data_IF_520719318431
#
_entry.id   IF_520719318431
#
_cell.length_a   1.000
_cell.length_b   1.000
_cell.length_c   1.000
_cell.angle_alpha   90.00
_cell.angle_beta   90.00
_cell.angle_gamma   90.00
#
_symmetry.space_group_name_H-M   'P 1'
#
loop_
_entity.id
_entity.type
_entity.pdbx_description
1 polymer ?
#
# COMPACT_ATOMS: atom_id res chain seq x y z
N UNK A 1 19.90 -3.68 8.89
CA UNK A 1 20.70 -3.07 7.55
C UNK A 1 20.67 -1.11 7.80
N UNK A 2 22.09 -1.14 7.75
CA UNK A 2 22.31 0.48 7.73
C UNK A 2 21.54 0.92 6.32
N UNK A 3 20.77 1.56 6.98
CA UNK A 3 19.68 2.84 5.20
C UNK A 3 20.44 3.44 5.84
N UNK A 4 21.73 4.19 5.08
CA UNK A 4 22.53 5.72 4.76
C UNK A 4 22.59 6.57 4.19
N UNK A 5 21.26 7.12 3.69
CA UNK A 5 20.54 8.24 3.31
C UNK A 5 20.70 9.64 3.92
N UNK A 6 20.75 10.49 3.27
CA UNK A 6 20.48 12.45 3.65
C UNK A 6 19.12 12.21 3.46
N UNK A 7 18.43 12.38 4.73
CA UNK A 7 17.06 12.55 4.87
C UNK A 7 16.13 13.92 4.75
N UNK A 8 16.99 15.07 4.88
CA UNK A 8 17.32 16.40 4.42
C UNK A 8 16.83 16.46 2.90
N UNK A 9 17.24 16.41 2.44
CA UNK A 9 17.70 16.16 0.97
C UNK A 9 17.13 15.18 0.04
N UNK A 10 16.71 13.83 0.49
CA UNK A 10 15.27 12.77 -0.19
C UNK A 10 14.11 14.12 0.53
N UNK A 11 13.10 14.73 1.50
CA UNK A 11 12.50 15.09 2.01
C UNK A 11 12.34 16.38 0.79
N UNK A 12 13.42 17.09 0.74
CA UNK A 12 13.63 18.88 -0.30
C UNK A 12 13.47 17.97 -1.78
N UNK A 13 13.81 17.61 -2.33
CA UNK A 13 13.37 16.64 -2.97
C UNK A 13 12.24 16.12 -4.13
N UNK A 14 12.04 15.28 -2.87
CA UNK A 14 10.66 14.67 -3.19
C UNK A 14 9.28 14.93 -2.93
N UNK A 15 9.38 16.10 -1.92
CA UNK A 15 8.15 16.91 -1.30
C UNK A 15 8.20 18.03 -1.66
N UNK A 16 9.15 19.03 -2.65
CA UNK A 16 8.81 19.96 -3.61
C UNK A 16 7.56 19.93 -4.60
N UNK A 17 7.16 18.56 -4.48
CA UNK A 17 6.06 18.24 -5.69
C UNK A 17 5.17 17.62 -4.74
N UNK A 18 4.03 18.20 -4.09
CA UNK A 18 2.89 17.81 -3.26
C UNK A 18 1.68 17.12 -3.95
N UNK A 19 1.88 16.86 -4.89
CA UNK A 19 0.69 16.06 -6.49
C UNK A 19 0.26 15.14 -5.81
N UNK A 20 0.94 14.00 -4.72
CA UNK A 20 0.67 12.95 -4.02
C UNK A 20 -0.39 12.64 -3.12
N UNK A 21 0.05 13.75 -1.90
CA UNK A 21 0.36 14.11 -0.81
C UNK A 21 -1.87 14.38 -0.57
N UNK A 22 -1.97 15.56 -1.54
CA UNK A 22 -3.38 16.00 -1.42
C UNK A 22 -4.28 14.43 -1.94
N UNK A 23 -4.02 13.69 -3.15
CA UNK A 23 -4.88 12.76 -3.29
C UNK A 23 -4.95 11.50 -2.65
N UNK A 24 -3.97 11.47 -1.22
CA UNK A 24 -3.61 10.39 -0.33
C UNK A 24 -4.57 11.08 0.78
N UNK A 25 -4.31 12.49 0.92
CA UNK A 25 -5.45 13.14 1.93
C UNK A 25 -7.30 12.25 1.74
N UNK A 26 -7.52 13.03 0.63
CA UNK A 26 -8.82 12.94 0.18
C UNK A 26 -9.41 11.16 -0.43
N UNK A 27 -7.82 10.24 -0.39
CA UNK A 27 -8.53 8.64 -0.22
C UNK A 27 -9.10 8.63 1.26
N UNK A 28 -7.98 9.04 2.36
CA UNK A 28 -7.94 8.67 3.29
C UNK A 28 -9.00 9.07 3.96
N UNK A 29 -9.66 10.51 3.56
CA UNK A 29 -10.69 11.23 4.41
C UNK A 29 -11.96 10.74 4.04
N UNK A 30 -12.21 10.56 2.39
CA UNK A 30 -13.14 9.59 1.88
C UNK A 30 -13.73 8.17 2.15
N UNK A 31 -12.54 7.52 2.36
CA UNK A 31 -13.15 6.07 2.85
C UNK A 31 -14.31 5.67 3.54
N UNK A 32 -14.67 6.45 4.51
CA UNK A 32 -15.58 6.17 5.37
C UNK A 32 -16.51 6.50 5.18
N UNK A 33 -16.44 7.89 4.42
CA UNK A 33 -17.82 8.81 3.92
C UNK A 33 -18.54 8.65 2.89
N UNK A 34 -17.65 7.55 1.83
CA UNK A 34 -18.50 7.18 0.78
C UNK A 34 -18.50 6.30 0.31
N UNK A 35 -19.52 5.36 -0.55
CA UNK A 35 -19.50 4.17 -1.54
C UNK A 35 -18.40 3.92 -1.93
N UNK A 36 -17.00 3.08 -2.07
CA UNK A 36 -15.89 3.13 -3.00
C UNK A 36 -16.45 2.35 -4.13
N UNK A 37 -17.38 1.46 -4.07
CA UNK A 37 -17.93 0.59 -5.21
C UNK A 37 -18.58 1.49 -6.50
N UNK A 38 -18.97 2.61 -5.78
CA UNK A 38 -19.55 3.40 -6.62
C UNK A 38 -19.23 4.86 -6.98
N UNK A 39 -18.48 5.09 -5.89
CA UNK A 39 -18.10 6.78 -6.28
C UNK A 39 -16.72 6.74 -7.15
N UNK A 40 -17.11 7.55 -8.35
CA UNK A 40 -16.33 7.34 -9.81
C UNK A 40 -14.97 8.15 -9.19
N UNK A 41 -15.12 9.22 -8.19
CA UNK A 41 -14.43 10.52 -8.13
C UNK A 41 -13.37 9.84 -7.32
N UNK A 42 -13.91 8.84 -6.15
CA UNK A 42 -12.74 8.16 -5.17
C UNK A 42 -11.83 7.59 -5.88
N UNK A 43 -12.74 6.18 -6.64
CA UNK A 43 -11.80 5.63 -7.71
C UNK A 43 -10.72 6.10 -8.94
N UNK A 44 -11.33 7.10 -9.41
CA UNK A 44 -10.14 8.13 -10.08
C UNK A 44 -8.93 8.02 -9.36
N UNK A 45 -9.07 9.26 -8.04
CA UNK A 45 -8.20 9.17 -7.02
C UNK A 45 -7.06 8.26 -6.94
N UNK A 46 -7.80 7.24 -6.38
CA UNK A 46 -7.19 6.18 -5.72
C UNK A 46 -6.49 5.43 -6.97
N UNK A 47 -7.17 5.17 -8.19
CA UNK A 47 -6.41 4.31 -9.52
C UNK A 47 -5.07 5.27 -9.83
N UNK A 48 -5.20 7.07 -9.95
CA UNK A 48 -4.04 7.61 -10.21
C UNK A 48 -3.24 7.92 -9.54
N UNK A 49 -3.81 7.22 -7.84
CA UNK A 49 -2.52 7.60 -7.16
C UNK A 49 -1.37 6.24 -7.05
N UNK A 50 -2.33 5.28 -6.87
CA UNK A 50 -1.62 3.99 -6.55
C UNK A 50 -1.53 3.19 -8.10
N UNK A 51 -1.91 4.01 -9.40
CA UNK A 51 -0.98 3.58 -10.50
C UNK A 51 -2.04 2.33 -11.21
N UNK A 52 -3.46 2.38 -10.49
CA UNK A 52 -3.93 0.77 -10.96
C UNK A 52 -4.45 1.15 -12.36
N UNK A 53 -3.30 0.01 -13.39
CA UNK A 53 -3.52 -0.19 -14.61
C UNK A 53 -4.14 -1.20 -14.56
N UNK A 54 -5.58 -1.13 -14.64
CA UNK A 54 -6.42 -3.06 -14.83
C UNK A 54 -8.01 -2.23 -15.43
N UNK A 55 -8.64 -3.53 -16.33
CA UNK A 55 -9.54 -3.04 -16.82
C UNK A 55 -10.90 -3.02 -16.16
N UNK A 56 -11.81 -2.69 -16.66
CA UNK A 56 -13.29 -2.44 -15.62
C UNK A 56 -13.48 -3.81 -15.20
N UNK A 57 -13.33 -4.75 -15.72
CA UNK A 57 -14.14 -5.53 -14.61
C UNK A 57 -13.49 -5.83 -13.73
N UNK A 58 -11.56 -5.83 -13.63
CA UNK A 58 -10.95 -5.85 -12.37
C UNK A 58 -10.99 -5.13 -11.62
N UNK A 59 -11.45 -3.69 -11.88
CA UNK A 59 -11.65 -2.76 -10.73
C UNK A 59 -12.81 -2.87 -10.50
N UNK A 60 -14.27 -3.88 -10.85
CA UNK A 60 -15.39 -4.28 -10.28
C UNK A 60 -15.22 -5.03 -8.97
N UNK A 61 -14.81 -5.77 -9.30
CA UNK A 61 -14.09 -6.73 -8.58
C UNK A 61 -13.33 -6.22 -7.31
N UNK A 62 -12.52 -5.48 -7.34
CA UNK A 62 -11.72 -4.36 -6.39
C UNK A 62 -11.97 -4.03 -5.64
N UNK A 63 -13.57 -3.11 -6.05
CA UNK A 63 -14.01 -2.03 -5.37
C UNK A 63 -15.26 -2.65 -4.49
N UNK A 64 -16.02 -3.73 -4.93
CA UNK A 64 -16.82 -4.04 -4.65
C UNK A 64 -16.21 -4.79 -3.13
N UNK A 65 -15.12 -5.55 -3.38
CA UNK A 65 -14.20 -6.38 -2.19
C UNK A 65 -13.84 -5.41 -1.18
N UNK A 66 -13.10 -3.84 -1.53
CA UNK A 66 -13.08 -2.91 -1.44
C UNK A 66 -14.34 -2.46 -0.11
N UNK A 67 -15.11 -2.39 -0.82
CA UNK A 67 -16.46 -1.55 -0.10
C UNK A 67 -17.03 -2.89 1.14
N UNK A 68 -16.54 -3.31 1.21
CA UNK A 68 -17.34 -5.26 1.74
C UNK A 68 -16.32 -4.80 3.09
N UNK A 69 -15.53 -4.42 2.93
CA UNK A 69 -14.18 -4.85 3.75
C UNK A 69 -13.65 -3.74 4.58
N UNK A 70 -13.74 -2.38 4.28
CA UNK A 70 -13.16 -1.35 4.89
C UNK A 70 -13.65 -0.93 5.96
N UNK A 71 -15.10 -1.43 6.47
CA UNK A 71 -15.67 -1.34 8.28
C UNK A 71 -15.50 -2.86 8.47
N UNK A 72 -15.06 -3.88 8.10
CA UNK A 72 -13.90 -5.10 8.95
C UNK A 72 -12.64 -4.73 9.09
N UNK A 73 -12.20 -6.13 9.50
CA UNK A 73 -10.91 -6.11 10.02
C UNK A 73 -10.26 -7.01 9.28
N UNK A 74 -10.09 -6.98 7.90
CA UNK A 74 -9.09 -7.49 6.72
C UNK A 74 -7.97 -8.09 7.06
N UNK A 75 -7.35 -9.17 6.98
CA UNK A 75 -5.81 -9.56 6.55
C UNK A 75 -5.78 -8.85 5.27
N UNK A 76 -4.33 -9.13 5.21
CA UNK A 76 -3.36 -8.82 3.40
C UNK A 76 -3.92 -10.05 3.31
N UNK A 77 -3.82 -11.69 3.90
CA UNK A 77 -4.38 -13.09 3.65
C UNK A 77 -5.36 -12.64 2.52
N UNK A 78 -6.54 -12.55 3.49
CA UNK A 78 -7.77 -12.65 3.14
C UNK A 78 -8.13 -11.71 1.67
N UNK A 79 -7.45 -10.38 1.34
CA UNK A 79 -7.65 -9.37 0.03
C UNK A 79 -6.95 -10.36 -0.83
N UNK A 80 -5.57 -10.68 -0.50
CA UNK A 80 -5.20 -11.71 -1.54
C UNK A 80 -5.95 -12.99 -2.44
N UNK A 81 -6.32 -13.70 -1.20
CA UNK A 81 -6.74 -14.46 -1.37
C UNK A 81 -8.09 -14.76 -2.36
N UNK A 82 -9.21 -13.76 -1.81
CA UNK A 82 -10.34 -12.65 -2.26
C UNK A 82 -9.90 -12.62 -4.11
N UNK A 83 -9.43 -11.56 -4.42
CA UNK A 83 -8.60 -11.45 -5.40
C UNK A 83 -8.02 -12.48 -6.53
N UNK A 84 -6.94 -13.52 -5.43
CA UNK A 84 -7.20 -14.34 -6.47
C UNK A 84 -8.06 -15.53 -6.94
N UNK A 85 -8.45 -15.49 -6.35
CA UNK A 85 -10.03 -16.78 -6.24
C UNK A 85 -10.91 -16.01 -7.24
N UNK A 86 -11.32 -14.47 -6.91
CA UNK A 86 -11.88 -13.79 -8.08
C UNK A 86 -11.51 -13.44 -9.22
N UNK A 87 -10.04 -13.49 -9.57
CA UNK A 87 -9.61 -12.87 -11.10
C UNK A 87 -8.27 -14.02 -11.68
N UNK A 88 -7.87 -14.73 -10.77
CA UNK A 88 -6.77 -15.89 -11.20
C UNK A 88 -5.45 -15.17 -11.17
N UNK A 89 -5.23 -14.15 -10.68
CA UNK A 89 -4.37 -13.33 -10.46
C UNK A 89 -3.45 -13.06 -9.15
N UNK A 90 -2.15 -13.01 -8.71
CA UNK A 90 -1.64 -12.77 -7.35
C UNK A 90 -1.54 -11.76 -7.50
N UNK A 91 -1.91 -10.79 -6.68
CA UNK A 91 -2.43 -9.79 -6.59
C UNK A 91 -1.48 -9.10 -5.31
N UNK A 92 -0.51 -9.35 -5.18
CA UNK A 92 0.52 -8.72 -3.18
C UNK A 92 0.30 -7.28 -3.80
N UNK A 93 0.71 -6.05 -4.71
CA UNK A 93 0.59 -4.98 -4.61
C UNK A 93 -0.90 -4.22 -4.42
N UNK A 94 -1.55 -4.81 -4.90
CA UNK A 94 -2.85 -4.32 -5.17
C UNK A 94 -3.93 -4.89 -3.73
N UNK A 95 -3.45 -5.86 -2.81
CA UNK A 95 -3.73 -6.23 -1.76
C UNK A 95 -3.26 -5.09 -0.47
N UNK A 96 -2.01 -5.30 -1.05
CA UNK A 96 -1.44 -4.24 0.51
C UNK A 96 -1.92 -2.96 0.54
N UNK A 97 -2.22 -2.05 -1.07
CA UNK A 97 -2.89 -0.82 -1.15
C UNK A 97 -4.12 -0.49 -0.44
N UNK A 98 -4.87 -1.94 -0.70
CA UNK A 98 -5.92 -1.83 -0.28
C UNK A 98 -6.29 -1.95 1.85
N UNK A 99 -5.25 -2.84 1.98
CA UNK A 99 -5.01 -2.87 3.07
C UNK A 99 -4.25 -1.89 3.91
N UNK A 100 -3.31 -1.15 3.29
CA UNK A 100 -2.30 -0.14 3.77
C UNK A 100 -3.83 1.23 3.94
N UNK A 101 -4.59 1.37 3.20
CA UNK A 101 -5.80 2.64 2.87
C UNK A 101 -6.67 1.97 3.59
N UNK A 102 -7.02 1.08 4.73
CA UNK A 102 -7.95 0.21 5.82
C UNK A 102 -7.40 0.54 6.68
N UNK A 103 -6.16 0.43 6.94
CA UNK A 103 -5.36 0.51 7.95
C UNK A 103 -3.92 1.25 7.80
N UNK A 104 -3.92 2.38 8.23
CA UNK A 104 -2.22 2.96 7.72
C UNK A 104 -1.06 2.80 8.33
N UNK A 105 -0.58 2.18 9.20
CA UNK A 105 -0.02 1.38 9.69
C UNK A 105 0.81 0.39 8.89
N UNK A 106 0.01 -0.38 7.98
CA UNK A 106 0.41 -1.19 7.41
C UNK A 106 1.04 -0.60 6.25
N UNK A 107 2.57 -1.71 5.58
CA UNK A 107 3.35 -1.37 4.74
C UNK A 107 2.79 -1.43 3.42
N UNK A 108 3.37 -0.95 2.18
CA UNK A 108 2.65 -1.23 0.66
C UNK A 108 3.79 -2.01 0.34
N UNK A 109 3.02 -3.10 -0.37
CA UNK A 109 4.39 -4.20 -1.81
C UNK A 109 4.09 -3.51 -2.62
N UNK A 110 5.49 -2.83 -3.38
CA UNK A 110 5.64 -2.12 -4.48
C UNK A 110 7.06 -2.61 -4.58
N UNK A 111 7.43 -2.52 -5.61
CA UNK A 111 8.68 -2.83 -7.05
C UNK A 111 9.87 -2.18 -6.35
N UNK A 112 9.69 -0.97 -5.49
CA UNK A 112 10.72 -0.24 -4.74
C UNK A 112 11.13 -1.23 -3.69
N UNK A 113 9.93 -1.47 -2.99
CA UNK A 113 10.05 -2.21 -1.33
C UNK A 113 10.85 -3.09 -1.26
N UNK A 114 10.10 -4.35 -2.37
CA UNK A 114 11.06 -5.52 -2.88
C UNK A 114 11.98 -5.46 -3.12
N UNK A 115 12.73 -4.44 -4.19
CA UNK A 115 13.72 -4.74 -4.66
C UNK A 115 15.20 -3.93 -3.26
N UNK A 116 14.05 -3.26 -3.05
CA UNK A 116 15.38 -2.69 -1.34
C UNK A 116 15.76 -3.04 -0.71
N UNK A 117 14.14 -4.55 -0.42
CA UNK A 117 14.39 -5.16 0.81
C UNK A 117 15.38 -6.62 -0.05
N UNK A 118 15.73 -6.70 -0.95
CA UNK A 118 16.47 -7.98 -1.19
C UNK A 118 15.62 -9.08 -1.76
N UNK A 119 13.97 -8.90 -2.03
CA UNK A 119 13.01 -9.49 -1.98
C UNK A 119 12.57 -10.80 -3.55
N UNK A 120 12.26 -11.46 -3.20
CA UNK A 120 11.61 -11.96 -4.43
C UNK A 120 10.70 -12.84 -4.15
N UNK A 121 9.49 -12.80 -5.29
CA UNK A 121 8.15 -13.71 -5.32
C UNK A 121 8.16 -15.07 -5.75
N UNK A 122 8.51 -15.94 -4.96
CA UNK A 122 9.03 -17.52 -5.66
C UNK A 122 8.12 -18.05 -5.60
N UNK A 123 8.15 -19.30 -6.62
CA UNK A 123 7.60 -20.73 -6.47
C UNK A 123 6.88 -20.87 -8.23
N UNK A 124 6.75 -22.27 -8.07
CA UNK A 124 6.52 -22.52 -9.44
C UNK A 124 5.10 -23.16 -9.99
N UNK A 125 4.64 -23.26 -8.89
CA UNK A 125 2.72 -23.32 -9.37
C UNK A 125 1.96 -22.18 -8.54
N UNK A 126 0.57 -21.58 -8.69
CA UNK A 126 0.22 -20.17 -8.55
C UNK A 126 -0.29 -20.72 -6.86
N UNK A 127 -0.72 -21.76 -6.32
CA UNK A 127 -0.70 -22.23 -5.04
C UNK A 127 0.46 -21.90 -4.16
N UNK A 128 1.87 -22.26 -4.73
CA UNK A 128 2.99 -21.82 -4.04
C UNK A 128 3.57 -20.25 -3.76
N UNK A 129 2.87 -19.74 -5.35
CA UNK A 129 3.03 -18.51 -5.29
C UNK A 129 2.17 -17.42 -4.30
N UNK A 130 0.95 -18.11 -4.30
CA UNK A 130 0.16 -17.49 -3.39
C UNK A 130 0.43 -17.05 -1.54
N UNK A 131 1.40 -18.87 -1.08
CA UNK A 131 1.20 -19.06 0.16
C UNK A 131 2.81 -18.06 0.08
N UNK A 132 3.69 -17.95 -0.36
CA UNK A 132 4.85 -17.21 -0.72
C UNK A 132 4.91 -15.55 -0.46
N UNK A 133 3.70 -14.91 -1.42
CA UNK A 133 3.29 -13.56 -1.14
C UNK A 133 2.58 -13.59 -0.25
N UNK A 134 2.05 -14.68 1.07
CA UNK A 134 1.75 -14.18 2.13
C UNK A 134 3.08 -13.77 3.10
N UNK A 135 3.90 -14.86 3.22
CA UNK A 135 4.79 -15.03 4.15
C UNK A 135 5.90 -13.50 3.97
N UNK A 136 6.13 -13.27 2.55
CA UNK A 136 6.68 -12.26 1.84
C UNK A 136 6.16 -10.98 2.88
N UNK A 137 5.05 -10.99 2.86
CA UNK A 137 4.28 -9.54 2.90
C UNK A 137 4.64 -9.31 4.75
N UNK A 138 4.49 -10.85 5.47
CA UNK A 138 4.93 -10.91 7.14
C UNK A 138 6.26 -10.70 6.93
N UNK A 139 7.05 -11.05 5.91
CA UNK A 139 8.31 -10.10 6.29
C UNK A 139 8.75 -8.75 5.94
N UNK A 140 7.97 -8.05 5.28
CA UNK A 140 7.91 -6.97 5.12
C UNK A 140 7.49 -5.83 6.07
N UNK A 141 6.17 -6.77 6.56
CA UNK A 141 5.60 -6.06 7.99
C UNK A 141 6.74 -5.87 8.85
N UNK A 142 7.46 -6.70 9.16
CA UNK A 142 8.48 -7.16 10.16
C UNK A 142 9.61 -6.18 9.89
N UNK A 143 9.82 -6.06 8.95
CA UNK A 143 11.34 -5.27 8.41
C UNK A 143 10.76 -3.13 9.21
N UNK A 144 9.17 -3.30 8.41
CA UNK A 144 8.78 -1.62 8.66
C UNK A 144 8.61 -1.47 10.35
N UNK A 145 8.29 -2.68 11.11
CA UNK A 145 8.29 -2.77 12.40
C UNK A 145 9.84 -2.42 13.51
N UNK A 146 10.39 -3.06 12.41
CA UNK A 146 12.08 -3.05 12.73
C UNK A 146 12.66 -2.11 13.14
N UNK A 147 12.52 -1.37 11.22
CA UNK A 147 13.12 -0.06 11.33
C UNK A 147 12.42 1.21 12.24
N UNK A 148 11.08 0.93 12.56
CA UNK A 148 10.16 2.41 12.90
C UNK A 148 10.93 2.49 14.31
N UNK A 149 11.82 1.50 15.12
CA UNK A 149 12.29 1.45 16.38
C UNK A 149 13.77 1.86 16.50
N UNK A 150 13.93 2.92 14.93
CA UNK A 150 15.88 3.11 14.59
C UNK A 150 15.97 4.32 14.59
N UNK A 151 16.79 5.25 15.47
CA UNK A 151 16.85 6.37 15.42
C UNK A 151 16.79 7.35 13.99
N UNK A 152 17.06 6.23 13.07
CA UNK A 152 17.06 6.84 11.88
C UNK A 152 15.70 6.97 11.24
N UNK A 153 14.47 6.01 11.50
CA UNK A 153 12.53 6.42 11.34
C UNK A 153 12.44 7.55 12.09
N UNK A 154 12.95 7.74 13.56
CA UNK A 154 12.38 9.08 13.71
C UNK A 154 12.92 10.47 13.18
N UNK A 155 14.44 10.27 12.59
CA UNK A 155 14.99 11.62 12.06
C UNK A 155 14.00 11.72 10.43
N UNK A 156 13.34 10.09 10.06
CA UNK A 156 12.47 10.61 8.87
C UNK A 156 11.08 11.20 9.16
N UNK A 157 10.54 10.70 10.28
CA UNK A 157 9.24 11.27 10.68
C UNK A 157 9.28 12.43 10.92
N UNK A 158 10.28 13.27 11.85
CA UNK A 158 10.47 14.84 11.92
C UNK A 158 11.14 15.25 11.15
N UNK A 159 11.47 14.88 9.87
CA UNK A 159 11.66 15.85 8.68
C UNK A 159 10.47 15.59 7.99
N UNK A 160 9.65 14.92 8.54
CA UNK A 160 8.70 15.22 7.25
C UNK A 160 7.72 15.87 7.98
N UNK A 161 7.07 15.68 9.12
CA UNK A 161 6.65 16.50 10.13
C UNK A 161 6.98 18.43 9.96
N UNK A 162 8.43 18.06 9.65
CA UNK A 162 8.56 19.61 9.37
C UNK A 162 8.35 19.94 8.27
N UNK A 163 7.98 19.63 7.29
CA UNK A 163 7.83 19.95 5.76
C UNK A 163 6.40 20.20 5.54
N UNK A 164 5.70 18.86 6.15
CA UNK A 164 4.65 18.82 6.13
C UNK A 164 3.37 18.54 7.61
N UNK A 165 3.47 20.04 7.94
CA UNK A 165 2.84 19.95 9.70
C UNK A 165 1.02 19.93 9.48
N UNK A 166 0.84 20.11 8.73
CA UNK A 166 -1.08 19.93 8.18
C UNK A 166 -1.41 18.43 7.83
N UNK A 167 -0.63 17.57 8.10
CA UNK A 167 -0.61 15.79 7.57
C UNK A 167 -0.16 14.88 8.94
#
# INVERSE_FOLDING_TARGET
MDINFDVNKVFQERLASSMGLDKYKFIMEQLRKTNVSTDAVFQRTFNGFYIVRRNDAWRKVYYEYFEHVKNATPTFESILTYLYDCTGNIEPSFSSKMLATIYPDKPIWDRYVVQNLNLELVGTTKQERLKNAIVLYSDIEKWYDDFLQTEKAKECIKAFDNVMPDY
#
